data_IF_468771244410
#
_entry.id   IF_468771244410
#
_cell.length_a   1.000
_cell.length_b   1.000
_cell.length_c   1.000
_cell.angle_alpha   90.00
_cell.angle_beta   90.00
_cell.angle_gamma   90.00
#
_symmetry.space_group_name_H-M   'P 1'
#
loop_
_entity.id
_entity.type
_entity.pdbx_description
1 polymer ?
#
# COMPACT_ATOMS: atom_id res chain seq x y z
N UNK A 1 -26.26 -5.01 47.41
CA UNK A 1 -26.08 -6.26 46.27
C UNK A 1 -25.82 -5.78 45.31
N UNK A 2 -27.16 -5.02 44.47
CA UNK A 2 -27.55 -4.71 43.24
C UNK A 2 -26.13 -3.91 42.40
N UNK A 3 -25.86 -2.28 43.06
CA UNK A 3 -24.95 -1.70 42.67
C UNK A 3 -24.07 -2.15 42.29
N UNK A 4 -23.15 -2.91 42.83
CA UNK A 4 -21.93 -3.90 43.04
C UNK A 4 -22.24 -4.92 41.66
N UNK A 5 -23.30 -5.35 41.22
CA UNK A 5 -23.17 -6.18 40.57
C UNK A 5 -23.27 -5.34 38.89
N UNK A 6 -23.76 -4.16 39.08
CA UNK A 6 -23.50 -3.19 37.60
C UNK A 6 -22.85 -2.51 37.67
N UNK A 7 -21.92 -1.80 39.10
CA UNK A 7 -20.13 -1.59 38.25
C UNK A 7 -19.76 -2.54 37.86
N UNK A 8 -19.56 -4.00 38.00
CA UNK A 8 -19.00 -4.87 37.64
C UNK A 8 -19.30 -5.28 36.43
N UNK A 9 -20.55 -5.47 35.83
CA UNK A 9 -20.35 -5.29 33.95
C UNK A 9 -20.27 -3.90 33.87
N UNK A 10 -20.39 -3.20 34.00
CA UNK A 10 -19.30 -1.64 33.24
C UNK A 10 -17.95 -1.94 33.20
N UNK A 11 -17.60 -2.48 34.70
CA UNK A 11 -15.91 -2.06 34.59
C UNK A 11 -15.61 -3.37 33.13
N UNK A 12 -16.36 -4.74 33.24
CA UNK A 12 -16.13 -5.47 32.39
C UNK A 12 -16.35 -5.45 30.43
N UNK A 13 -17.79 -4.67 30.52
CA UNK A 13 -17.92 -3.46 28.87
C UNK A 13 -16.54 -2.90 28.88
N UNK A 14 -16.52 -2.14 29.66
CA UNK A 14 -15.39 -1.02 29.62
C UNK A 14 -14.14 -1.67 28.79
N UNK A 15 -13.46 -2.95 29.58
CA UNK A 15 -12.34 -3.66 29.61
C UNK A 15 -12.59 -4.07 27.91
N UNK A 16 -13.38 -4.69 27.37
CA UNK A 16 -13.90 -5.36 26.06
C UNK A 16 -13.57 -3.78 24.88
N UNK A 17 -14.02 -3.07 25.59
CA UNK A 17 -13.66 -1.80 24.51
C UNK A 17 -12.38 -1.59 24.55
N UNK A 18 -11.73 -0.98 25.56
CA UNK A 18 -10.37 -1.08 25.75
C UNK A 18 -9.42 -1.87 24.48
N UNK A 19 -10.06 -3.51 25.00
CA UNK A 19 -9.07 -4.59 24.48
C UNK A 19 -9.79 -4.34 22.70
N UNK A 20 -10.36 -3.83 22.20
CA UNK A 20 -10.90 -4.12 20.93
C UNK A 20 -10.42 -2.61 20.39
N UNK A 21 -10.35 -1.70 20.91
CA UNK A 21 -9.53 -0.18 20.63
C UNK A 21 -8.12 -0.78 20.32
N UNK A 22 -7.54 -1.05 21.03
CA UNK A 22 -5.87 -1.59 20.78
C UNK A 22 -5.81 -2.45 19.89
N UNK A 23 -6.90 -3.82 19.64
CA UNK A 23 -6.86 -4.24 18.48
C UNK A 23 -6.85 -3.44 17.30
N UNK A 24 -7.58 -2.56 16.65
CA UNK A 24 -7.81 -1.90 15.60
C UNK A 24 -6.39 -1.13 15.45
N UNK A 25 -5.85 -0.85 16.46
CA UNK A 25 -4.32 0.10 16.87
C UNK A 25 -3.29 -0.85 15.63
N UNK A 26 -3.15 -2.14 16.75
CA UNK A 26 -1.86 -2.57 16.26
C UNK A 26 -2.28 -3.47 14.85
N UNK A 27 -3.34 -3.41 13.89
CA UNK A 27 -3.54 -3.88 12.67
C UNK A 27 -3.47 -2.62 11.81
N UNK A 28 -2.75 -1.85 12.17
CA UNK A 28 -1.82 -0.74 11.21
C UNK A 28 -0.53 -1.00 11.23
N UNK A 29 -0.17 -2.19 11.33
CA UNK A 29 1.04 -2.89 11.44
C UNK A 29 2.02 -2.33 9.91
N UNK A 30 2.90 -1.87 10.38
CA UNK A 30 4.41 -1.27 9.36
C UNK A 30 4.36 -2.59 8.22
N UNK A 31 3.61 -2.57 6.89
CA UNK A 31 3.52 -3.24 5.77
C UNK A 31 4.56 -3.04 4.89
N UNK A 32 4.96 -1.78 5.01
CA UNK A 32 6.24 -1.65 4.60
C UNK A 32 7.19 -2.75 4.03
N UNK A 33 7.29 -3.79 4.24
CA UNK A 33 8.66 -4.91 4.48
C UNK A 33 7.51 -6.46 3.99
N UNK A 34 6.59 -6.32 3.79
CA UNK A 34 5.40 -7.21 3.64
C UNK A 34 5.36 -7.79 2.39
N UNK A 35 5.61 -8.77 2.08
CA UNK A 35 6.14 -9.73 0.91
C UNK A 35 4.64 -9.10 -0.22
N UNK A 36 3.63 -9.46 0.46
CA UNK A 36 2.55 -9.45 -0.80
C UNK A 36 2.21 -7.77 -0.79
N UNK A 37 2.33 -7.05 -0.16
CA UNK A 37 2.72 -5.41 -0.68
C UNK A 37 3.79 -5.04 -1.38
N UNK A 38 4.86 -6.28 -1.63
CA UNK A 38 5.95 -5.99 -2.43
C UNK A 38 5.11 -6.22 -3.94
N UNK A 39 4.94 -7.94 -3.74
CA UNK A 39 4.73 -7.95 -5.05
C UNK A 39 3.47 -7.52 -5.59
N UNK A 40 2.24 -7.15 -5.11
CA UNK A 40 1.19 -6.47 -5.86
C UNK A 40 1.84 -5.18 -6.46
N UNK A 41 2.57 -4.73 -5.97
CA UNK A 41 3.58 -3.17 -6.22
C UNK A 41 4.53 -3.82 -7.66
N UNK A 42 4.81 -4.66 -7.82
CA UNK A 42 5.78 -5.38 -8.87
C UNK A 42 5.09 -5.87 -9.80
N UNK A 43 4.00 -5.98 -9.50
CA UNK A 43 2.73 -6.46 -10.41
C UNK A 43 2.10 -5.27 -11.04
N UNK A 44 2.11 -4.24 -10.06
CA UNK A 44 1.32 -3.02 -10.75
C UNK A 44 1.83 -2.24 -11.30
N UNK A 45 3.15 -2.06 -11.13
CA UNK A 45 4.37 -1.21 -11.45
C UNK A 45 4.27 -0.63 -12.72
N UNK A 46 3.78 -1.90 -13.94
CA UNK A 46 3.36 -0.85 -15.48
C UNK A 46 2.18 -0.17 -15.55
N UNK A 47 0.99 -0.36 -14.85
CA UNK A 47 -0.10 0.38 -14.26
C UNK A 47 0.43 1.85 -13.74
N UNK A 48 1.12 1.92 -12.59
CA UNK A 48 1.44 3.26 -11.85
C UNK A 48 2.22 3.93 -12.87
N UNK A 49 3.17 3.23 -13.66
CA UNK A 49 3.91 3.72 -14.95
C UNK A 49 3.03 4.69 -15.93
N UNK A 50 1.81 3.67 -15.95
CA UNK A 50 0.89 4.37 -17.08
C UNK A 50 0.09 5.52 -16.37
N UNK A 51 -0.05 5.37 -15.20
CA UNK A 51 -1.07 6.24 -14.77
C UNK A 51 -0.48 7.80 -14.82
N UNK A 52 0.98 7.69 -14.33
CA UNK A 52 1.97 8.93 -14.12
C UNK A 52 1.88 9.39 -15.51
N UNK A 53 1.49 9.27 -17.05
CA UNK A 53 1.98 9.74 -18.15
C UNK A 53 3.07 10.91 -18.34
N UNK A 54 4.27 10.45 -17.65
CA UNK A 54 5.60 10.35 -18.22
C UNK A 54 5.92 9.73 -19.30
N UNK A 55 7.07 10.60 -19.64
CA UNK A 55 7.46 9.85 -20.78
C UNK A 55 8.95 8.77 -20.98
N UNK A 56 9.28 8.51 -19.35
CA UNK A 56 10.25 7.89 -19.06
C UNK A 56 9.39 7.19 -17.99
N UNK A 57 10.26 5.95 -18.02
CA UNK A 57 9.62 4.88 -17.08
C UNK A 57 10.09 4.99 -15.80
N UNK A 58 9.17 5.02 -14.51
CA UNK A 58 10.07 5.15 -13.00
C UNK A 58 9.99 3.36 -12.50
N UNK A 59 11.09 3.40 -11.48
CA UNK A 59 10.83 2.20 -10.35
C UNK A 59 10.72 2.28 -9.31
N UNK A 60 10.63 1.13 -8.34
CA UNK A 60 9.94 1.73 -7.07
C UNK A 60 11.88 1.84 -6.72
N UNK A 61 12.06 2.60 -5.33
CA UNK A 61 13.22 2.85 -4.77
C UNK A 61 12.87 2.28 -3.39
N UNK A 62 11.35 2.89 -2.97
CA UNK A 62 10.93 2.50 -1.41
C UNK A 62 9.67 2.79 -1.25
N UNK A 63 9.21 1.47 -0.34
CA UNK A 63 7.61 2.02 0.27
C UNK A 63 7.83 2.86 1.18
N UNK A 64 7.67 3.89 1.56
CA UNK A 64 7.37 5.15 2.29
C UNK A 64 6.41 4.55 3.15
N UNK A 65 5.34 3.97 3.14
CA UNK A 65 3.70 4.14 3.54
C UNK A 65 3.12 3.13 2.97
N UNK A 66 2.78 2.15 4.01
CA UNK A 66 1.86 0.79 3.53
C UNK A 66 0.91 1.00 4.30
N UNK A 67 -0.87 0.86 4.14
CA UNK A 67 -1.72 0.85 4.86
C UNK A 67 -2.45 -0.34 3.79
N UNK A 68 -2.85 -1.36 4.62
CA UNK A 68 -3.34 -2.42 3.93
C UNK A 68 -4.99 -2.42 4.88
N UNK A 69 -5.98 -2.55 3.93
CA UNK A 69 -7.52 -3.36 4.14
C UNK A 69 -8.19 -4.36 3.56
N UNK A 70 -8.42 -5.32 4.07
CA UNK A 70 -8.99 -6.17 3.78
C UNK A 70 -10.30 -6.43 4.20
N UNK A 71 -11.35 -6.27 3.21
CA UNK A 71 -12.73 -6.17 2.54
C UNK A 71 -12.89 -7.65 1.79
N UNK A 72 -14.51 -7.12 1.08
CA UNK A 72 -14.32 -8.17 0.01
C UNK A 72 -13.43 -7.94 -1.24
N UNK A 73 -12.53 -7.18 -1.24
CA UNK A 73 -11.47 -6.82 -2.08
C UNK A 73 -9.75 -6.58 -1.39
N UNK A 74 -8.83 -6.03 -1.55
CA UNK A 74 -8.10 -6.02 -0.43
C UNK A 74 -7.59 -4.60 -1.58
N UNK A 75 -7.08 -3.46 -0.61
CA UNK A 75 -7.27 -2.03 -0.54
C UNK A 75 -5.70 -2.05 0.00
N UNK A 76 -4.74 -1.33 -0.85
CA UNK A 76 -3.76 -1.18 -0.36
C UNK A 76 -3.26 0.33 -0.61
N UNK A 77 -3.69 0.88 0.78
CA UNK A 77 -3.16 2.48 0.29
C UNK A 77 -1.86 2.89 0.33
N UNK A 78 -0.83 3.29 -0.24
CA UNK A 78 0.45 3.41 -0.65
C UNK A 78 0.97 4.60 -0.85
N UNK A 79 2.36 4.82 -0.11
CA UNK A 79 3.04 6.23 -0.58
C UNK A 79 4.46 5.53 -1.00
N UNK A 80 4.46 5.62 -2.39
CA UNK A 80 5.77 5.00 -3.05
C UNK A 80 6.66 6.22 -3.36
N UNK A 81 8.02 5.91 -3.35
CA UNK A 81 9.23 6.66 -3.42
C UNK A 81 9.77 5.99 -5.11
N UNK A 82 9.35 6.87 -5.85
CA UNK A 82 9.60 6.26 -7.25
C UNK A 82 10.69 7.32 -7.77
N UNK A 83 12.00 6.31 -8.55
CA UNK A 83 13.35 6.94 -9.00
C UNK A 83 12.74 6.64 -10.70
N UNK A 84 12.76 8.21 -11.28
CA UNK A 84 13.26 8.42 -12.81
C UNK A 84 14.02 7.20 -13.37
N UNK A 85 13.99 6.64 -14.73
CA UNK A 85 15.16 6.16 -15.31
C UNK A 85 14.87 6.54 -16.85
N UNK A 86 16.70 6.14 -17.37
CA UNK A 86 16.65 6.59 -18.92
C UNK A 86 15.80 6.02 -20.24
N UNK A 87 14.48 4.90 -19.38
CA UNK A 87 13.76 4.03 -20.55
C UNK A 87 12.60 4.68 -20.68
N UNK A 88 12.74 4.93 -22.33
CA UNK A 88 10.81 4.98 -22.43
C UNK A 88 9.94 4.39 -22.09
N UNK A 89 8.56 5.12 -22.06
CA UNK A 89 7.61 4.13 -21.74
C UNK A 89 7.24 3.31 -23.20
N UNK A 90 7.34 3.77 -24.00
CA UNK A 90 6.87 2.86 -25.34
C UNK A 90 7.71 1.93 -25.89
N UNK A 91 6.87 0.61 -25.83
CA UNK A 91 7.56 -0.45 -26.27
C UNK A 91 7.45 -1.70 -25.12
N UNK A 92 8.21 -1.47 -23.63
CA UNK A 92 8.46 -1.75 -23.34
C UNK A 92 7.38 -3.14 -22.01
N UNK A 93 7.85 -4.11 -21.91
CA UNK A 93 7.17 -5.36 -21.08
C UNK A 93 7.72 -4.91 -19.92
N UNK A 94 6.83 -5.43 -18.64
CA UNK A 94 6.71 -5.56 -17.18
C UNK A 94 8.03 -6.45 -17.03
N UNK A 95 8.65 -7.20 -17.13
CA UNK A 95 10.33 -7.76 -17.88
C UNK A 95 11.44 -6.71 -17.53
N UNK A 96 10.97 -5.68 -18.51
CA UNK A 96 11.68 -5.05 -19.20
C UNK A 96 12.03 -3.65 -17.72
N UNK A 97 11.26 -3.66 -16.55
CA UNK A 97 11.31 -1.96 -15.63
C UNK A 97 12.80 -2.72 -14.99
N UNK A 98 12.89 -3.55 -14.73
CA UNK A 98 14.11 -3.85 -13.66
C UNK A 98 15.07 -3.32 -14.27
N UNK A 99 15.62 -3.87 -15.85
CA UNK A 99 16.75 -3.56 -16.51
C UNK A 99 16.82 -1.99 -16.55
N UNK A 100 15.94 -1.17 -16.44
CA UNK A 100 16.07 0.36 -16.74
C UNK A 100 17.09 1.10 -15.78
N UNK A 101 18.27 1.83 -16.17
CA UNK A 101 18.82 2.25 -15.63
C UNK A 101 18.42 3.04 -14.87
N UNK A 102 18.43 4.08 -14.01
CA UNK A 102 17.92 4.73 -12.73
C UNK A 102 18.97 6.05 -13.17
N UNK A 103 17.87 7.36 -13.84
CA UNK A 103 18.78 8.59 -13.92
C UNK A 103 18.93 9.45 -12.78
N UNK A 104 20.42 9.23 -12.65
CA UNK A 104 20.83 10.47 -11.53
C UNK A 104 20.53 11.64 -11.57
N UNK A 105 20.02 12.38 -12.83
CA UNK A 105 19.93 13.67 -13.35
C UNK A 105 18.62 13.80 -12.42
N UNK A 106 17.95 13.14 -12.25
CA UNK A 106 16.26 13.44 -11.84
C UNK A 106 16.01 13.12 -10.29
N UNK A 107 15.60 13.68 -10.00
CA UNK A 107 15.34 13.31 -7.98
C UNK A 107 14.07 12.35 -7.95
N UNK A 108 14.46 11.19 -7.26
CA UNK A 108 12.78 10.58 -6.94
C UNK A 108 11.95 11.32 -6.76
N UNK A 109 10.16 11.02 -6.54
CA UNK A 109 9.62 11.66 -6.15
C UNK A 109 8.61 10.68 -5.04
N UNK A 110 7.81 10.87 -4.78
CA UNK A 110 7.18 10.49 -3.57
C UNK A 110 5.94 10.13 -4.52
N UNK A 111 5.06 9.34 -4.27
CA UNK A 111 3.37 9.02 -5.15
C UNK A 111 2.72 8.18 -4.13
N UNK A 112 1.71 9.37 -3.39
CA UNK A 112 0.39 8.70 -2.83
C UNK A 112 -0.02 7.83 -4.03
N UNK A 113 -0.69 6.62 -3.90
CA UNK A 113 -1.58 5.70 -4.52
C UNK A 113 -2.53 5.02 -4.10
N UNK A 114 -3.81 4.01 -4.55
CA UNK A 114 -4.32 3.08 -3.72
C UNK A 114 -4.50 1.94 -4.85
N UNK A 115 -3.83 1.27 -4.62
CA UNK A 115 -4.37 -0.38 -5.40
C UNK A 115 -5.38 -1.13 -4.74
N UNK A 116 -6.08 -1.66 -5.81
CA UNK A 116 -6.99 -2.46 -5.25
C UNK A 116 -7.23 -4.04 -6.01
N UNK A 117 -7.32 -4.75 -5.39
CA UNK A 117 -7.11 -6.78 -5.61
C UNK A 117 -8.31 -6.78 -5.51
N UNK A 118 -9.42 -7.43 -6.47
CA UNK A 118 -10.53 -8.26 -6.65
C UNK A 118 -9.99 -9.46 -5.75
N UNK A 119 -11.17 -10.66 -5.70
CA UNK A 119 -11.20 -11.65 -5.46
C UNK A 119 -10.52 -12.40 -6.22
N UNK A 120 -11.22 -12.10 -7.62
CA UNK A 120 -10.58 -12.78 -8.90
C UNK A 120 -8.92 -12.41 -9.33
N UNK A 121 -8.22 -11.74 -8.14
CA UNK A 121 -6.90 -11.27 -8.59
C UNK A 121 -6.67 -9.95 -9.72
N UNK A 122 -7.81 -9.26 -10.30
CA UNK A 122 -7.93 -8.37 -10.73
C UNK A 122 -7.07 -6.91 -9.89
N UNK A 123 -6.23 -6.67 -10.58
CA UNK A 123 -5.48 -5.02 -9.68
C UNK A 123 -6.18 -3.83 -10.59
N UNK A 124 -6.60 -2.80 -9.81
CA UNK A 124 -6.96 -1.48 -10.14
C UNK A 124 -6.00 -0.52 -9.59
N UNK A 125 -5.40 0.54 -10.19
CA UNK A 125 -4.34 1.65 -9.87
C UNK A 125 -5.30 2.96 -9.87
N UNK A 126 -5.31 3.48 -8.98
CA UNK A 126 -5.60 5.07 -8.67
C UNK A 126 -4.67 5.93 -7.72
N UNK A 127 -4.06 7.05 -8.55
CA UNK A 127 -3.13 8.17 -8.08
C UNK A 127 -4.15 8.85 -7.86
N UNK A 128 -3.51 9.44 -6.00
CA UNK A 128 -4.29 10.36 -5.29
C UNK A 128 -3.03 11.78 -5.74
#
# INVERSE_FOLDING_TARGET
>A
MQIYFLISTIFEMLRLIVLSAIFVSFSNGQYENDSDVKDVIDDSLLMINAKMKSKFLYKLEKIVKAHVLVVESTIYDLVLRLAPTSCKMKGLKRSSIGKCKRNMKQKPKDVALRISESMTGKLTVELK
#
